data_IF_060711419437
#
_entry.id   IF_060711419437
#
_cell.length_a   1.000
_cell.length_b   1.000
_cell.length_c   1.000
_cell.angle_alpha   90.00
_cell.angle_beta   90.00
_cell.angle_gamma   90.00
#
_symmetry.space_group_name_H-M   'P 1'
#
loop_
_entity.id
_entity.type
_entity.pdbx_description
1 polymer ?
#
# COMPACT_ATOMS: atom_id res chain seq x y z
N UNK A 1 4.18 0.08 12.36
CA UNK A 1 3.22 0.66 12.68
C UNK A 1 3.18 1.75 12.52
N UNK A 2 2.46 2.11 11.32
CA UNK A 2 1.92 3.61 11.17
C UNK A 2 0.43 3.82 11.31
N UNK A 3 0.15 3.24 12.77
CA UNK A 3 -1.23 4.03 13.03
C UNK A 3 -1.57 5.38 14.51
N UNK A 4 -0.85 5.91 13.61
CA UNK A 4 -1.22 7.70 14.02
C UNK A 4 -2.65 7.63 13.44
N UNK A 5 -3.17 9.35 14.07
CA UNK A 5 -4.24 9.97 13.46
C UNK A 5 -4.79 10.07 11.74
N UNK A 6 -6.05 9.67 11.15
CA UNK A 6 -5.95 9.47 10.06
C UNK A 6 -5.48 10.86 9.30
N UNK A 7 -5.08 12.13 9.95
CA UNK A 7 -4.59 13.24 9.83
C UNK A 7 -3.26 13.36 9.46
N UNK A 8 -2.26 12.58 10.46
CA UNK A 8 -1.51 12.25 10.86
C UNK A 8 -0.52 11.56 9.39
N UNK A 9 -0.93 10.38 9.02
CA UNK A 9 -0.55 8.99 7.88
C UNK A 9 -0.67 9.96 6.45
N UNK A 10 -1.97 10.86 6.43
CA UNK A 10 -1.81 12.08 5.45
C UNK A 10 -0.92 12.74 5.01
N UNK A 11 -0.98 13.44 6.33
CA UNK A 11 0.45 14.68 6.35
C UNK A 11 1.70 13.83 5.66
N UNK A 12 1.83 13.15 6.14
CA UNK A 12 3.12 11.91 6.01
C UNK A 12 3.09 11.58 4.67
N UNK A 13 2.62 11.57 3.75
CA UNK A 13 2.63 11.53 2.19
C UNK A 13 3.31 12.51 1.59
N UNK A 14 2.28 13.93 2.55
CA UNK A 14 2.68 15.05 1.37
C UNK A 14 4.26 15.98 1.76
N UNK A 15 4.01 15.38 2.90
CA UNK A 15 5.46 15.67 3.49
C UNK A 15 6.76 14.89 2.56
N UNK A 16 6.56 13.79 2.58
CA UNK A 16 7.31 12.72 2.10
C UNK A 16 7.47 13.22 0.19
N UNK A 17 6.54 14.08 -0.18
CA UNK A 17 6.34 14.24 -1.80
C UNK A 17 7.00 15.74 -1.76
N UNK A 18 6.79 16.17 -0.62
CA UNK A 18 7.59 18.27 -0.55
C UNK A 18 8.96 17.59 -0.95
N UNK A 19 9.41 16.67 0.22
CA UNK A 19 11.22 16.31 0.80
C UNK A 19 11.91 16.05 -0.67
N UNK A 20 11.00 15.01 -1.08
CA UNK A 20 11.44 14.35 -2.14
C UNK A 20 11.46 15.35 -3.50
N UNK A 21 10.76 16.36 -3.47
CA UNK A 21 10.52 16.67 -4.76
C UNK A 21 11.54 18.51 -4.58
N UNK A 22 12.30 18.59 -3.15
CA UNK A 22 13.14 19.65 -2.82
C UNK A 22 14.19 18.60 -2.72
N UNK A 23 14.95 17.34 -3.39
CA UNK A 23 16.13 17.02 -2.43
C UNK A 23 16.73 16.53 -1.59
N UNK A 24 15.64 16.69 -0.56
CA UNK A 24 16.21 16.44 0.88
C UNK A 24 16.32 15.14 1.10
N UNK A 25 17.11 14.40 2.17
CA UNK A 25 17.82 13.00 2.60
C UNK A 25 16.02 12.99 3.53
N UNK A 26 15.78 11.55 3.10
CA UNK A 26 14.75 10.65 2.86
C UNK A 26 15.03 9.58 3.99
N UNK A 27 14.59 9.27 5.28
CA UNK A 27 14.54 8.28 5.98
C UNK A 27 14.13 7.01 5.33
N UNK A 28 14.66 5.77 5.90
CA UNK A 28 13.80 4.53 5.44
C UNK A 28 12.64 4.70 4.79
N UNK A 29 11.76 4.89 5.32
CA UNK A 29 10.24 4.88 5.46
C UNK A 29 9.67 5.78 4.10
N UNK A 30 10.29 6.79 4.74
CA UNK A 30 10.07 8.18 3.73
C UNK A 30 10.49 7.25 2.40
N UNK A 31 11.41 7.17 1.53
CA UNK A 31 12.33 6.32 0.71
C UNK A 31 11.04 5.16 0.13
N UNK A 32 10.45 4.55 0.65
CA UNK A 32 9.75 3.19 0.79
C UNK A 32 8.09 4.13 0.33
N UNK A 33 7.72 5.26 0.99
CA UNK A 33 6.44 6.26 0.61
C UNK A 33 6.61 6.84 -0.70
N UNK A 34 8.33 7.44 -0.61
CA UNK A 34 8.72 8.32 -2.14
C UNK A 34 8.51 7.51 -3.39
N UNK A 35 9.26 6.39 -3.25
CA UNK A 35 8.73 5.16 -3.92
C UNK A 35 7.22 4.61 -4.56
N UNK A 36 6.27 4.59 -3.33
CA UNK A 36 5.10 4.59 -4.12
C UNK A 36 4.48 5.70 -4.64
N UNK A 37 4.71 6.82 -4.09
CA UNK A 37 4.11 8.35 -4.96
C UNK A 37 4.62 8.04 -6.24
N UNK A 38 5.85 7.35 -6.35
CA UNK A 38 6.51 8.09 -7.95
C UNK A 38 5.77 6.64 -8.84
N UNK A 39 5.26 5.57 -7.95
CA UNK A 39 4.60 4.23 -9.01
C UNK A 39 3.19 4.99 -9.36
N UNK A 40 2.77 5.97 -8.56
CA UNK A 40 1.27 6.61 -8.53
C UNK A 40 1.26 8.26 -8.91
N UNK A 41 1.52 8.71 -10.09
CA UNK A 41 1.62 10.06 -10.77
C UNK A 41 -0.10 10.68 -10.60
N UNK A 42 -0.80 10.00 -10.80
CA UNK A 42 -2.49 10.30 -10.53
C UNK A 42 -2.37 11.00 -9.15
N UNK A 43 -1.85 10.69 -8.53
CA UNK A 43 -2.04 11.59 -7.27
C UNK A 43 -1.03 12.76 -6.54
N UNK A 44 -0.34 12.76 -7.47
CA UNK A 44 1.08 13.99 -7.76
C UNK A 44 0.18 15.43 -7.48
N UNK A 45 -1.14 15.71 -8.29
CA UNK A 45 -1.52 16.93 -8.34
C UNK A 45 -1.95 17.21 -6.52
N UNK A 46 -2.62 16.33 -6.38
CA UNK A 46 -3.36 16.18 -4.23
C UNK A 46 -2.36 16.42 -3.92
N UNK A 47 -0.98 15.35 -4.08
CA UNK A 47 -0.04 15.71 -2.94
C UNK A 47 0.52 16.81 -2.97
N UNK A 48 0.25 17.63 -4.23
CA UNK A 48 1.38 18.80 -4.64
C UNK A 48 -0.05 19.99 -3.84
N UNK A 49 -0.77 20.18 -4.15
CA UNK A 49 -1.91 20.79 -3.34
C UNK A 49 -2.11 20.99 -1.87
N UNK A 50 -1.61 19.38 -1.36
CA UNK A 50 -1.40 18.99 0.27
C UNK A 50 -3.21 18.79 0.27
N UNK A 51 -3.96 18.76 -0.70
CA UNK A 51 -5.28 18.33 -0.61
C UNK A 51 -5.36 17.05 0.87
N UNK A 52 -4.82 16.77 1.65
CA UNK A 52 -5.54 16.15 2.58
C UNK A 52 -6.68 15.67 3.22
N UNK A 53 -7.86 16.62 2.98
CA UNK A 53 -9.11 16.91 3.09
C UNK A 53 -9.87 15.99 2.63
N UNK A 54 -10.11 15.41 1.32
CA UNK A 54 -10.66 14.67 0.75
C UNK A 54 -11.46 13.60 1.66
N UNK A 55 -13.08 13.82 1.64
CA UNK A 55 -13.60 12.92 2.23
C UNK A 55 -13.87 11.86 1.05
N UNK A 56 -13.20 11.06 0.83
CA UNK A 56 -13.06 10.02 -0.21
C UNK A 56 -14.22 8.79 -0.08
N UNK A 57 -15.40 9.04 0.10
CA UNK A 57 -16.27 7.75 -0.06
C UNK A 57 -16.46 7.13 -1.17
N UNK A 58 -17.06 5.58 -0.51
CA UNK A 58 -16.71 4.60 -1.79
C UNK A 58 -18.68 4.86 -1.96
N UNK A 59 -19.43 5.84 -1.90
CA UNK A 59 -20.40 6.14 -2.55
C UNK A 59 -20.39 7.09 -3.81
N UNK A 60 -18.79 7.70 -3.58
CA UNK A 60 -18.60 8.57 -5.14
C UNK A 60 -17.85 7.92 -6.02
N UNK A 61 -17.76 6.00 -5.77
CA UNK A 61 -16.80 5.99 -6.42
C UNK A 61 -15.14 6.34 -7.03
N UNK A 62 -14.76 7.03 -6.01
CA UNK A 62 -13.40 7.04 -5.47
C UNK A 62 -12.90 6.30 -5.07
N UNK A 63 -11.92 6.09 -5.30
CA UNK A 63 -10.46 4.74 -4.85
C UNK A 63 -9.70 6.36 -3.55
N UNK A 64 -9.33 6.43 -2.47
CA UNK A 64 -8.94 6.83 -1.41
C UNK A 64 -7.96 6.60 -1.95
N UNK A 65 -6.89 7.75 -2.22
CA UNK A 65 -5.40 7.37 -2.61
C UNK A 65 -4.54 7.53 -1.28
N UNK A 66 -4.78 7.71 -0.15
CA UNK A 66 -4.00 7.27 0.89
C UNK A 66 -4.21 5.73 1.28
N UNK A 67 -5.06 5.73 1.28
CA UNK A 67 -5.80 4.00 1.37
C UNK A 67 -4.74 3.12 0.82
N UNK A 68 -5.28 3.32 -0.81
CA UNK A 68 -4.46 2.93 -1.97
C UNK A 68 -2.74 2.62 -1.75
N UNK A 69 -2.38 3.73 -1.50
CA UNK A 69 -0.51 3.80 -1.03
C UNK A 69 -0.38 2.93 -0.31
N UNK A 70 -1.09 3.23 1.09
CA UNK A 70 -0.75 2.48 2.10
C UNK A 70 -1.03 1.68 2.21
N UNK A 71 -1.66 0.82 0.97
CA UNK A 71 -1.61 -0.56 0.97
C UNK A 71 -0.75 -1.39 0.52
N UNK A 72 0.04 -0.30 -0.58
CA UNK A 72 0.98 -0.50 -1.13
C UNK A 72 2.60 -1.27 -0.30
N UNK A 73 2.80 0.24 0.71
CA UNK A 73 3.57 0.69 1.57
C UNK A 73 3.48 -0.80 2.59
N UNK A 74 2.22 -1.34 3.39
CA UNK A 74 1.88 -2.68 3.53
C UNK A 74 2.77 -3.78 3.47
N UNK A 75 2.35 -3.70 1.91
CA UNK A 75 2.73 -5.37 0.72
C UNK A 75 4.27 -5.09 0.88
N UNK A 76 5.07 -3.76 0.67
CA UNK A 76 6.34 -4.20 0.40
C UNK A 76 6.75 -4.05 1.91
N UNK A 77 6.78 -3.71 3.02
CA UNK A 77 7.10 -4.19 4.59
C UNK A 77 6.86 -5.77 4.82
N UNK A 78 5.69 -6.52 4.21
CA UNK A 78 5.48 -7.59 4.55
C UNK A 78 6.36 -8.43 3.95
N UNK A 79 6.30 -8.05 2.44
CA UNK A 79 7.84 -8.80 1.65
C UNK A 79 9.21 -8.03 2.14
N UNK A 80 9.20 -7.18 2.80
CA UNK A 80 10.74 -6.88 3.52
C UNK A 80 10.94 -7.57 4.88
N UNK A 81 10.45 -8.36 5.53
CA UNK A 81 10.41 -9.27 6.62
C UNK A 81 9.59 -10.63 6.56
N UNK A 82 9.52 -10.40 5.26
CA UNK A 82 8.27 -12.13 4.39
C UNK A 82 7.63 -12.47 6.00
N UNK A 83 6.66 -11.60 5.92
CA UNK A 83 5.37 -11.91 6.73
C UNK A 83 4.14 -11.77 6.33
N UNK A 84 2.97 -12.63 5.90
CA UNK A 84 3.94 -14.24 6.43
C UNK A 84 4.63 -14.71 5.65
N UNK A 85 5.14 -15.53 6.31
CA UNK A 85 6.55 -16.35 5.92
C UNK A 85 6.34 -16.93 4.49
N UNK A 86 7.01 -16.46 3.63
CA UNK A 86 6.66 -17.28 1.95
C UNK A 86 5.79 -16.39 0.94
N UNK A 87 5.45 -15.19 1.94
CA UNK A 87 5.08 -13.87 0.97
C UNK A 87 5.68 -13.43 -0.17
N UNK A 88 7.33 -12.89 0.35
CA UNK A 88 8.18 -12.86 -0.36
C UNK A 88 8.70 -13.63 -1.70
N UNK A 89 8.55 -14.90 -1.44
CA UNK A 89 8.81 -16.17 -2.60
C UNK A 89 7.58 -16.03 -3.69
N UNK A 90 5.98 -15.49 -3.29
CA UNK A 90 4.92 -15.52 -3.57
C UNK A 90 5.41 -14.37 -4.68
N UNK A 91 5.35 -13.17 -3.76
CA UNK A 91 5.45 -11.81 -4.77
C UNK A 91 6.49 -11.86 -5.75
N UNK A 92 7.61 -12.56 -5.69
CA UNK A 92 8.84 -12.63 -6.44
C UNK A 92 8.48 -13.50 -7.65
N UNK A 93 7.16 -14.71 -7.25
CA UNK A 93 6.95 -15.07 -8.67
C UNK A 93 5.61 -14.42 -9.14
N UNK A 94 4.88 -13.37 -8.90
CA UNK A 94 4.57 -12.29 -9.52
C UNK A 94 5.16 -11.08 -10.28
N UNK A 95 6.61 -11.01 -9.73
CA UNK A 95 7.57 -10.19 -9.90
C UNK A 95 7.96 -10.77 -11.15
N UNK A 96 7.73 -12.37 -11.73
CA UNK A 96 8.94 -13.16 -12.49
C UNK A 96 7.42 -12.69 -14.17
N UNK A 97 6.60 -12.68 -13.64
CA UNK A 97 5.89 -12.57 -14.48
C UNK A 97 5.09 -11.49 -14.84
N UNK A 98 5.33 -10.12 -13.98
CA UNK A 98 4.43 -9.28 -14.08
C UNK A 98 6.11 -8.00 -13.68
N UNK A 99 5.42 -7.00 -14.01
CA UNK A 99 6.32 -5.85 -13.19
C UNK A 99 6.33 -5.88 -11.07
N UNK A 100 7.21 -4.95 -10.66
CA UNK A 100 6.33 -4.59 -9.21
C UNK A 100 5.66 -4.48 -8.85
N UNK A 101 5.24 -3.45 -9.86
CA UNK A 101 4.32 -2.17 -9.40
C UNK A 101 2.57 -3.28 -9.67
N UNK A 102 2.79 -3.86 -10.86
CA UNK A 102 1.64 -4.58 -11.36
C UNK A 102 1.08 -5.78 -10.29
N UNK A 103 2.73 -6.65 -9.79
CA UNK A 103 2.53 -7.71 -8.82
C UNK A 103 2.06 -7.03 -7.28
N UNK A 104 2.25 -5.88 -6.93
CA UNK A 104 1.77 -5.03 -5.82
C UNK A 104 -0.13 -4.68 -5.73
N UNK A 105 -0.06 -5.06 -7.09
CA UNK A 105 -1.72 -3.84 -7.41
C UNK A 105 -2.39 -5.42 -7.54
N UNK A 106 -1.98 -6.89 -8.03
CA UNK A 106 -2.62 -8.14 -8.07
C UNK A 106 -3.04 -8.60 -6.48
N UNK A 107 -2.22 -8.21 -5.67
CA UNK A 107 -2.12 -8.77 -3.93
C UNK A 107 -3.23 -7.63 -3.21
N UNK A 108 -3.53 -6.22 -4.05
CA UNK A 108 -4.58 -5.51 -3.10
C UNK A 108 -5.90 -6.26 -2.69
N UNK A 109 -6.20 -6.73 -3.79
CA UNK A 109 -7.71 -7.37 -3.73
C UNK A 109 -7.83 -8.21 -2.70
N UNK A 110 -6.38 -9.43 -2.36
CA UNK A 110 -6.40 -10.36 -1.50
C UNK A 110 -6.21 -9.32 0.17
N UNK A 111 -5.12 -8.11 0.10
CA UNK A 111 -5.21 -7.60 1.36
C UNK A 111 -6.54 -7.17 1.79
N UNK A 112 -6.97 -6.03 0.58
CA UNK A 112 -8.62 -5.33 0.92
C UNK A 112 -9.51 -6.23 1.78
N UNK A 113 -9.73 -7.90 0.78
CA UNK A 113 -10.67 -8.71 1.62
C UNK A 113 -10.14 -9.27 2.87
N UNK A 114 -8.73 -9.51 3.35
CA UNK A 114 -8.36 -9.56 4.06
C UNK A 114 -8.65 -8.67 5.64
N UNK A 115 -8.62 -7.63 5.30
CA UNK A 115 -8.85 -6.72 6.20
C UNK A 115 -10.21 -6.47 6.33
N UNK A 116 -11.14 -6.29 5.47
CA UNK A 116 -12.92 -6.51 5.40
C UNK A 116 -12.89 -7.48 6.40
N UNK A 117 -12.08 -8.56 6.05
CA UNK A 117 -13.20 -10.38 6.72
C UNK A 117 -12.78 -10.17 8.41
N UNK A 118 -11.57 -9.61 8.42
CA UNK A 118 -10.85 -9.52 9.78
C UNK A 118 -11.73 -8.44 10.79
N UNK A 119 -12.06 -7.28 9.72
CA UNK A 119 -13.21 -6.07 10.14
C UNK A 119 -14.50 -6.72 10.38
N UNK A 120 -14.94 -7.38 9.74
CA UNK A 120 -16.67 -7.81 9.90
C UNK A 120 -16.81 -8.89 11.45
N UNK A 121 -15.73 -9.56 10.80
CA UNK A 121 -15.49 -10.56 12.10
C UNK A 121 -15.35 -10.16 13.15
N UNK A 122 -14.66 -9.54 13.72
CA UNK A 122 -14.24 -9.07 14.88
C UNK A 122 -12.87 -9.37 15.43
N UNK A 123 -12.06 -10.19 14.46
CA UNK A 123 -11.23 -11.19 14.42
C UNK A 123 -10.01 -10.47 14.25
N UNK A 124 -8.36 -11.09 14.51
CA UNK A 124 -7.42 -11.07 13.89
C UNK A 124 -7.24 -11.36 12.43
N UNK A 125 -6.68 -10.50 11.43
CA UNK A 125 -6.21 -10.99 10.40
C UNK A 125 -5.54 -12.22 9.76
N UNK A 126 -6.60 -13.33 8.80
CA UNK A 126 -6.14 -14.46 9.05
C UNK A 126 -4.51 -14.65 7.49
N UNK A 127 -3.31 -14.07 8.12
CA UNK A 127 -2.36 -13.82 7.92
C UNK A 127 -1.84 -15.03 6.59
N UNK A 128 -2.72 -16.42 7.14
CA UNK A 128 -2.33 -17.69 6.19
C UNK A 128 -3.41 -18.02 4.94
N UNK A 129 -4.65 -17.73 5.40
CA UNK A 129 -5.67 -17.03 3.99
C UNK A 129 -5.06 -16.33 3.36
N UNK A 130 -3.93 -14.88 4.00
CA UNK A 130 -3.84 -14.48 2.78
C UNK A 130 -2.57 -14.63 1.69
N UNK A 131 -1.83 -15.78 2.18
CA UNK A 131 -0.74 -16.37 1.44
C UNK A 131 -1.20 -16.85 0.64
N UNK A 132 -2.18 -17.75 0.95
CA UNK A 132 -3.18 -18.80 -0.18
C UNK A 132 -3.59 -17.91 -1.34
N UNK A 133 -3.91 -16.57 -0.94
CA UNK A 133 -4.99 -16.19 -1.85
C UNK A 133 -3.75 -15.61 -2.84
N UNK A 134 -2.67 -14.82 -2.34
CA UNK A 134 -1.65 -14.56 -3.36
C UNK A 134 -0.77 -15.30 -4.21
N UNK A 135 -0.68 -17.02 -3.67
CA UNK A 135 -0.01 -17.59 -4.32
C UNK A 135 -0.76 -18.48 -5.16
N UNK A 136 -2.32 -18.46 -5.47
CA UNK A 136 -3.02 -18.39 -6.52
C UNK A 136 -2.83 -17.42 -7.59
N UNK A 137 -2.77 -16.28 -7.27
CA UNK A 137 -2.27 -15.07 -8.65
C UNK A 137 -1.74 -15.83 -9.42
N UNK A 138 -0.17 -16.19 -9.03
CA UNK A 138 0.90 -16.59 -9.93
C UNK A 138 0.56 -17.96 -10.56
N UNK A 139 -0.83 -18.78 -10.31
CA UNK A 139 -0.92 -20.28 -10.66
C UNK A 139 -1.76 -19.88 -11.86
N UNK A 140 -2.80 -18.53 -12.32
CA UNK A 140 -3.49 -18.20 -13.71
C UNK A 140 -2.68 -17.35 -14.54
#
# INVERSE_FOLDING_TARGET
MLYGNRTDVRQVFVDTFHKSARGETLSAMEQIIAQVIQDHPEYHAALRMGEISGDYTVERGETNPFLHMGMHITIREQVSIDRPSGIRSAWQALVLQHDAHKAEHLMLDSLAELLMQAQRDGTPPDEQAYLRAVRRLSKM
#
